data_IF_782401819319
#
_entry.id   IF_782401819319
#
_cell.length_a   1.000
_cell.length_b   1.000
_cell.length_c   1.000
_cell.angle_alpha   90.00
_cell.angle_beta   90.00
_cell.angle_gamma   90.00
#
_symmetry.space_group_name_H-M   'P 1'
#
loop_
_entity.id
_entity.type
_entity.pdbx_description
1 polymer ?
#
# COMPACT_ATOMS: atom_id res chain seq x y z
N UNK A 1 10.67 8.64 6.72
CA UNK A 1 10.59 7.25 5.87
C UNK A 1 10.56 7.71 4.29
N UNK A 2 10.94 6.50 3.80
CA UNK A 2 11.07 6.34 2.38
C UNK A 2 9.39 6.15 1.53
N UNK A 3 9.62 6.99 0.22
CA UNK A 3 8.57 6.45 -0.78
C UNK A 3 8.88 4.68 -0.93
N UNK A 4 7.89 4.12 -1.46
CA UNK A 4 7.86 2.71 -1.77
C UNK A 4 8.31 2.44 -2.97
N UNK A 5 7.91 3.83 -3.87
CA UNK A 5 9.10 3.51 -5.55
C UNK A 5 10.56 3.13 -4.90
N UNK A 6 11.03 4.25 -3.48
CA UNK A 6 12.67 3.91 -3.83
C UNK A 6 12.64 3.12 -2.93
N UNK A 7 12.43 2.37 -2.16
CA UNK A 7 12.51 1.15 -0.58
C UNK A 7 12.40 0.23 -2.07
N UNK A 8 11.39 -0.11 -2.72
CA UNK A 8 11.12 -1.82 -3.07
C UNK A 8 10.68 -1.07 -5.10
N UNK A 9 11.96 -0.53 -5.43
CA UNK A 9 11.43 -0.72 -6.73
C UNK A 9 10.81 -1.70 -7.51
N UNK A 10 11.49 -2.38 -7.10
CA UNK A 10 11.22 -4.16 -7.92
C UNK A 10 9.50 -4.50 -8.10
N UNK A 11 9.03 -4.41 -6.92
CA UNK A 11 7.68 -4.20 -6.88
C UNK A 11 6.66 -3.09 -7.15
N UNK A 12 7.13 -1.67 -6.89
CA UNK A 12 6.21 -0.93 -7.02
C UNK A 12 6.75 -0.08 -8.60
N UNK A 13 5.91 0.48 -9.19
CA UNK A 13 6.33 1.25 -10.64
C UNK A 13 5.26 2.01 -10.44
N UNK A 14 5.29 3.02 -11.07
CA UNK A 14 4.58 4.59 -11.70
C UNK A 14 4.03 4.47 -12.90
N UNK A 15 2.57 4.23 -12.25
CA UNK A 15 1.83 3.64 -14.07
C UNK A 15 0.90 4.92 -14.43
N UNK A 16 0.98 5.85 -13.54
CA UNK A 16 0.47 7.73 -14.17
C UNK A 16 0.86 8.42 -13.22
N UNK A 17 1.15 9.85 -13.53
CA UNK A 17 1.38 10.69 -12.46
C UNK A 17 0.91 12.21 -13.54
N UNK A 18 0.09 12.94 -12.40
CA UNK A 18 -0.07 14.40 -13.19
C UNK A 18 0.10 15.51 -11.59
N UNK A 19 -0.58 16.18 -11.94
CA UNK A 19 -0.32 17.08 -10.79
C UNK A 19 -0.78 17.46 -9.43
N UNK A 20 -1.74 16.49 -9.59
CA UNK A 20 -2.64 16.32 -8.79
C UNK A 20 -2.81 14.40 -7.95
N UNK A 21 -2.31 13.79 -9.15
CA UNK A 21 -2.50 12.19 -8.43
C UNK A 21 -1.02 11.42 -9.06
N UNK A 22 -0.65 10.47 -7.99
CA UNK A 22 0.63 9.85 -8.68
C UNK A 22 -0.46 8.23 -8.32
N UNK A 23 -0.50 7.32 -9.46
CA UNK A 23 -0.78 5.94 -9.59
C UNK A 23 -0.04 5.26 -9.41
N UNK A 24 0.45 4.31 -8.61
CA UNK A 24 1.20 3.31 -8.27
C UNK A 24 0.68 1.91 -8.64
N UNK A 25 1.33 1.00 -8.88
CA UNK A 25 1.21 -0.68 -9.65
C UNK A 25 1.91 -0.81 -9.09
N UNK A 26 1.57 -1.81 -7.65
CA UNK A 26 2.45 -2.80 -6.42
C UNK A 26 2.09 -4.19 -7.58
N UNK A 27 3.19 -5.38 -7.02
CA UNK A 27 3.47 -6.50 -7.61
C UNK A 27 4.48 -7.36 -7.17
N UNK A 28 3.46 -8.21 -6.36
CA UNK A 28 4.22 -9.26 -5.47
C UNK A 28 3.94 -10.47 -5.53
N UNK A 29 5.10 -11.59 -5.50
CA UNK A 29 4.46 -13.04 -5.45
C UNK A 29 4.50 -13.66 -3.75
N UNK A 30 3.94 -14.46 -3.24
CA UNK A 30 4.07 -15.16 -2.03
C UNK A 30 5.24 -14.77 -1.47
N UNK A 31 5.64 -14.81 -0.30
CA UNK A 31 6.83 -14.52 0.45
C UNK A 31 7.55 -13.06 -0.12
N UNK A 32 7.09 -12.33 -1.00
CA UNK A 32 8.01 -11.14 -1.44
C UNK A 32 7.68 -10.15 0.05
N UNK A 33 8.39 -9.45 0.58
CA UNK A 33 8.32 -8.39 1.71
C UNK A 33 8.82 -6.93 1.10
N UNK A 34 8.05 -5.72 1.91
CA UNK A 34 8.35 -4.54 1.58
C UNK A 34 9.14 -3.91 2.58
N UNK A 35 10.22 -2.70 2.28
CA UNK A 35 10.80 -2.60 3.13
C UNK A 35 9.84 -1.29 4.25
N UNK A 36 10.32 -0.99 5.26
CA UNK A 36 9.62 -0.32 5.91
C UNK A 36 9.13 1.50 4.78
N UNK A 37 8.00 2.27 4.63
CA UNK A 37 7.62 2.97 3.63
C UNK A 37 6.63 3.68 4.02
N UNK A 38 6.53 4.92 3.52
CA UNK A 38 5.49 5.99 3.75
C UNK A 38 4.40 6.04 2.34
N UNK A 39 3.20 5.99 2.85
CA UNK A 39 1.93 6.09 1.68
C UNK A 39 1.13 7.81 1.99
N UNK A 40 1.01 8.70 0.91
CA UNK A 40 -0.18 9.46 1.87
C UNK A 40 -1.29 9.27 1.28
N UNK A 41 -1.93 9.90 1.37
CA UNK A 41 -3.68 9.58 1.08
C UNK A 41 -3.58 8.87 -0.18
N UNK A 42 -4.50 7.99 -0.09
CA UNK A 42 -4.97 6.84 -1.48
C UNK A 42 -6.18 6.21 -1.42
N UNK A 43 -6.68 6.24 -2.78
CA UNK A 43 -7.72 5.29 -3.33
C UNK A 43 -6.99 3.80 -3.32
N UNK A 44 -7.07 2.37 -2.95
CA UNK A 44 -6.60 1.75 -3.06
C UNK A 44 -7.47 0.89 -4.21
N UNK A 45 -6.90 0.14 -5.63
CA UNK A 45 -8.28 -0.66 -5.91
C UNK A 45 -7.54 -1.66 -6.14
N UNK A 46 -8.15 -3.28 -6.06
CA UNK A 46 -6.92 -4.71 -6.22
C UNK A 46 -7.58 -5.53 -6.89
N UNK A 47 -7.04 -5.52 -7.74
CA UNK A 47 -6.84 -6.78 -8.97
C UNK A 47 -6.57 -8.12 -9.01
N UNK A 48 -5.97 -8.02 -7.85
CA UNK A 48 -6.08 -9.48 -7.26
C UNK A 48 -6.91 -9.81 -5.30
N UNK A 49 -6.83 -11.20 -5.41
CA UNK A 49 -7.56 -11.80 -3.93
C UNK A 49 -6.02 -12.18 -3.70
N UNK A 50 -5.59 -11.06 -2.39
CA UNK A 50 -4.39 -11.88 -1.45
C UNK A 50 -4.62 -11.20 0.45
N UNK A 51 -3.36 -11.76 0.73
CA UNK A 51 -3.76 -11.99 1.81
C UNK A 51 -1.97 -11.32 2.40
N UNK A 52 -1.95 -10.17 3.15
CA UNK A 52 -0.79 -9.75 3.77
C UNK A 52 -0.52 -9.83 5.20
N UNK A 53 0.12 -9.38 6.08
CA UNK A 53 0.97 -8.85 7.01
C UNK A 53 1.46 -7.54 6.94
N UNK A 54 0.37 -6.76 8.25
CA UNK A 54 1.00 -5.20 8.18
C UNK A 54 1.82 -4.63 9.15
N UNK A 55 2.47 -4.03 8.99
CA UNK A 55 3.97 -4.02 10.72
C UNK A 55 3.61 -2.39 10.34
N UNK A 56 3.42 -2.28 11.50
CA UNK A 56 3.95 -0.41 12.24
C UNK A 56 4.38 -0.48 13.43
N UNK A 57 5.96 0.02 13.76
CA UNK A 57 6.67 -0.31 15.12
C UNK A 57 6.14 -1.52 15.65
N UNK A 58 5.61 -2.03 16.58
CA UNK A 58 5.03 -3.01 17.47
C UNK A 58 4.28 -3.80 17.22
N UNK A 59 3.20 -2.91 16.39
CA UNK A 59 1.82 -3.41 15.57
C UNK A 59 2.17 -3.86 14.86
N UNK A 60 0.93 -5.33 14.39
CA UNK A 60 0.88 -6.18 13.69
C UNK A 60 -0.35 -6.48 13.12
N UNK A 61 -0.84 -6.84 11.55
CA UNK A 61 -2.06 -7.06 11.55
C UNK A 61 -2.35 -7.95 10.39
N UNK A 62 -3.14 -8.77 10.32
CA UNK A 62 -2.95 -9.90 8.93
C UNK A 62 -4.45 -9.00 8.19
N UNK A 63 -4.68 -8.74 6.97
CA UNK A 63 -5.99 -8.56 6.09
C UNK A 63 -5.86 -9.58 5.35
N UNK A 64 -7.14 -9.85 4.91
CA UNK A 64 -7.13 -10.52 3.32
C UNK A 64 -8.10 -9.70 2.65
N UNK A 65 -8.04 -9.42 1.43
CA UNK A 65 -8.97 -9.02 0.81
C UNK A 65 -9.02 -9.43 -0.32
N UNK A 66 -10.25 -9.76 -1.19
CA UNK A 66 -10.55 -9.67 -2.24
C UNK A 66 -10.01 -8.91 -3.38
N UNK A 67 -9.87 -9.38 -4.74
CA UNK A 67 -9.50 -8.55 -5.52
C UNK A 67 -10.92 -7.66 -6.21
N UNK A 68 -10.90 -7.06 -7.13
CA UNK A 68 -11.59 -5.86 -7.61
C UNK A 68 -12.59 -5.15 -6.73
N UNK A 69 -12.15 -5.04 -5.70
CA UNK A 69 -12.25 -3.76 -4.52
C UNK A 69 -11.71 -2.27 -4.34
N UNK A 70 -12.41 -1.47 -4.51
CA UNK A 70 -11.75 0.07 -3.70
C UNK A 70 -12.03 0.30 -2.60
N UNK A 71 -11.09 0.96 -1.53
CA UNK A 71 -10.61 0.72 -0.13
C UNK A 71 -10.19 2.26 0.01
N UNK A 72 -9.94 3.08 0.94
CA UNK A 72 -9.53 4.48 1.51
C UNK A 72 -8.42 3.42 2.25
N UNK A 73 -7.28 3.91 2.31
CA UNK A 73 -5.74 4.05 2.76
C UNK A 73 -5.33 5.25 3.37
N UNK A 74 -5.92 5.78 4.64
CA UNK A 74 -4.88 6.75 5.19
C UNK A 74 -3.79 6.99 5.56
N UNK A 75 -3.13 8.27 4.90
CA UNK A 75 -1.42 8.62 5.11
C UNK A 75 -1.08 8.05 6.19
N UNK A 76 -0.24 7.04 6.28
CA UNK A 76 0.77 6.13 7.16
C UNK A 76 2.04 5.47 6.47
N UNK A 77 2.60 4.87 7.49
CA UNK A 77 4.37 4.41 7.17
C UNK A 77 3.78 2.85 7.65
N UNK A 78 4.43 2.25 6.97
CA UNK A 78 4.24 0.47 7.01
C UNK A 78 5.14 -0.51 6.66
N UNK A 79 5.42 -1.65 6.85
CA UNK A 79 5.66 -2.60 5.90
C UNK A 79 5.17 -3.41 5.81
N UNK A 80 5.13 -4.42 4.42
CA UNK A 80 4.19 -5.26 4.42
C UNK A 80 4.84 -6.42 3.90
N UNK A 81 4.31 -7.59 3.94
CA UNK A 81 4.73 -9.55 3.45
C UNK A 81 3.41 -9.49 3.29
N UNK A 82 3.64 -10.83 1.82
CA UNK A 82 2.77 -11.67 1.22
C UNK A 82 2.45 -12.87 2.02
N UNK A 83 1.77 -13.17 2.96
CA UNK A 83 1.46 -14.37 3.51
C UNK A 83 0.70 -15.22 2.76
N UNK A 84 0.32 -14.96 2.16
CA UNK A 84 -0.52 -15.82 1.55
C UNK A 84 -0.43 -16.77 -0.09
N UNK A 85 -0.98 -17.53 -0.45
CA UNK A 85 -0.55 -18.14 -1.51
C UNK A 85 -0.95 -17.62 -2.98
N UNK A 86 -1.26 -16.43 -3.06
CA UNK A 86 -1.45 -15.75 -4.27
C UNK A 86 -0.39 -14.64 -4.39
N UNK A 87 -0.29 -14.26 -5.78
CA UNK A 87 -0.14 -12.87 -5.96
C UNK A 87 -0.76 -12.24 -5.87
N UNK A 88 0.17 -10.28 -5.26
CA UNK A 88 -0.61 -9.26 -5.18
C UNK A 88 -0.73 -8.53 -6.50
N UNK A 89 -1.87 -8.08 -7.02
CA UNK A 89 -1.76 -7.03 -7.60
C UNK A 89 -2.74 -5.75 -7.37
N UNK A 90 -2.46 -4.32 -7.00
CA UNK A 90 -3.46 -3.44 -6.35
C UNK A 90 -2.13 -2.37 -7.13
N UNK A 91 -3.30 -1.20 -7.05
CA UNK A 91 -3.37 -0.25 -7.80
C UNK A 91 -3.40 1.12 -6.46
N UNK A 92 -2.70 1.84 -6.31
CA UNK A 92 -3.00 2.98 -5.23
C UNK A 92 -3.08 4.36 -5.93
N UNK A 93 -4.09 4.87 -5.89
CA UNK A 93 -4.08 6.28 -6.46
C UNK A 93 -3.91 7.00 -5.45
N UNK A 94 -2.74 7.96 -5.06
CA UNK A 94 -1.74 8.54 -4.54
C UNK A 94 -2.54 9.94 -4.69
N UNK A 95 -2.90 10.78 -3.42
CA UNK A 95 -3.32 12.07 -3.79
C UNK A 95 -1.70 13.19 -3.46
N UNK A 96 -1.80 14.06 -4.12
CA UNK A 96 -0.66 14.88 -4.14
C UNK A 96 -0.75 16.65 -2.94
N UNK A 97 -2.57 16.28 -3.05
CA UNK A 97 -3.00 17.13 -1.71
C UNK A 97 -1.97 16.67 -0.55
N UNK A 98 -2.00 17.11 1.03
CA UNK A 98 -2.01 17.48 2.30
C UNK A 98 -2.23 16.05 2.66
N UNK A 99 -2.26 15.32 3.12
CA UNK A 99 -2.94 14.29 4.33
C UNK A 99 -3.85 15.10 5.47
N UNK A 100 -4.67 14.39 5.42
CA UNK A 100 -6.40 15.12 6.27
C UNK A 100 -6.35 14.86 7.32
N UNK A 101 -5.18 14.22 7.79
CA UNK A 101 -4.94 13.37 9.17
C UNK A 101 -3.51 12.82 9.69
N UNK A 102 -2.94 13.24 10.86
CA UNK A 102 -1.69 13.32 11.23
C UNK A 102 -1.31 11.34 11.22
N UNK A 103 0.05 11.52 10.65
CA UNK A 103 0.50 9.67 10.47
C UNK A 103 0.45 8.90 11.66
N UNK A 104 0.01 9.94 12.70
CA UNK A 104 0.13 8.78 14.03
C UNK A 104 -1.45 8.57 14.38
N UNK A 105 -2.28 9.01 13.98
CA UNK A 105 -3.36 8.94 13.99
C UNK A 105 -4.76 8.20 12.37
N UNK A 106 -5.06 7.31 12.73
CA UNK A 106 -5.95 6.68 11.86
C UNK A 106 -5.54 4.92 11.77
N UNK A 107 -6.08 4.51 10.85
CA UNK A 107 -6.46 2.62 11.02
C UNK A 107 -5.17 1.95 10.51
N UNK A 108 -4.09 1.28 10.88
CA UNK A 108 -3.08 0.68 9.63
C UNK A 108 -4.07 -0.10 9.00
N UNK A 109 -3.42 0.09 7.36
CA UNK A 109 -4.14 -0.88 6.28
C UNK A 109 -5.25 0.03 5.55
N UNK A 110 -6.06 -0.66 4.66
CA UNK A 110 -6.84 -0.21 4.22
C UNK A 110 -8.21 -0.16 4.76
N UNK A 111 -9.34 1.12 4.68
CA UNK A 111 -9.81 0.68 5.36
C UNK A 111 -11.27 -0.08 4.50
#
# INVERSE_FOLDING_TARGET
>A
MDDPVTTNPELYSVAFENDRVRVLRYHDHPGDRTQPHRHPDSVMITASTFERRLRHDDQSIDVTIPGGEVRWLDAQEHSGENIGSTETLTFFVELKEPASRDLDVGTLGPQ
#
